data_IF_790026697977
#
_entry.id   IF_790026697977
#
_cell.length_a   1.000
_cell.length_b   1.000
_cell.length_c   1.000
_cell.angle_alpha   90.00
_cell.angle_beta   90.00
_cell.angle_gamma   90.00
#
_symmetry.space_group_name_H-M   'P 1'
#
loop_
_entity.id
_entity.type
_entity.pdbx_description
1 polymer ?
#
# COMPACT_ATOMS: atom_id res chain seq x y z
N UNK A 1 -4.74 -27.88 -3.72
CA UNK A 1 -4.63 -27.18 -3.91
C UNK A 1 -5.04 -26.70 -3.48
N UNK A 2 -4.91 -26.92 -3.85
CA UNK A 2 -4.87 -26.36 -3.89
C UNK A 2 -5.28 -25.69 -3.54
N UNK A 3 -5.02 -25.49 -3.06
CA UNK A 3 -4.93 -25.17 -3.11
C UNK A 3 -4.76 -24.58 -2.89
N UNK A 4 -5.17 -24.73 -2.59
CA UNK A 4 -4.66 -24.00 -2.41
C UNK A 4 -4.99 -23.11 -1.41
N UNK A 5 -4.93 -23.33 -1.35
CA UNK A 5 -4.71 -22.69 -0.85
C UNK A 5 -4.61 -21.83 -0.26
N UNK A 6 -5.17 -21.76 -0.51
CA UNK A 6 -4.92 -20.93 -0.26
C UNK A 6 -4.48 -20.01 0.12
N UNK A 7 -4.66 -19.91 -0.19
CA UNK A 7 -3.76 -19.40 0.34
C UNK A 7 -3.38 -18.75 -0.27
N UNK A 8 -3.96 -18.59 0.50
CA UNK A 8 -2.93 -18.39 -0.45
C UNK A 8 -2.38 -18.38 -0.82
N UNK A 9 -1.84 -19.54 -0.71
CA UNK A 9 -0.77 -19.55 -1.58
C UNK A 9 -1.38 -19.52 -2.32
N UNK A 10 -0.99 -18.21 -3.41
CA UNK A 10 -0.88 -17.77 -4.82
C UNK A 10 -0.85 -19.02 -5.42
N UNK A 11 -1.41 -19.72 -6.56
CA UNK A 11 -0.94 -20.74 -7.84
C UNK A 11 0.30 -19.89 -8.33
N UNK A 12 0.18 -18.49 -8.56
CA UNK A 12 1.44 -17.32 -9.05
C UNK A 12 2.72 -18.13 -8.37
N UNK A 13 3.74 -17.56 -8.80
CA UNK A 13 5.17 -17.81 -8.57
C UNK A 13 5.45 -16.27 -7.56
N UNK A 14 6.33 -16.11 -7.15
CA UNK A 14 6.73 -15.05 -6.23
C UNK A 14 6.84 -14.17 -7.20
N UNK A 15 7.78 -14.12 -7.78
CA UNK A 15 7.54 -12.74 -8.76
C UNK A 15 6.45 -12.33 -9.69
N UNK A 16 5.43 -13.53 -10.25
CA UNK A 16 4.33 -13.46 -11.00
C UNK A 16 2.98 -12.63 -9.45
N UNK A 17 3.68 -13.12 -8.95
CA UNK A 17 2.84 -12.06 -7.75
C UNK A 17 2.53 -10.90 -7.40
N UNK A 18 4.02 -11.11 -7.42
CA UNK A 18 4.76 -9.37 -7.25
C UNK A 18 4.01 -8.59 -8.16
N UNK A 19 4.29 -9.17 -9.74
CA UNK A 19 3.37 -8.10 -10.78
C UNK A 19 2.13 -8.20 -10.59
N UNK A 20 1.09 -9.00 -10.25
CA UNK A 20 0.04 -8.93 -9.38
C UNK A 20 -0.03 -7.36 -8.75
N UNK A 21 0.55 -7.52 -8.16
CA UNK A 21 0.08 -6.55 -6.54
C UNK A 21 0.77 -5.22 -7.47
N UNK A 22 1.73 -5.56 -8.20
CA UNK A 22 2.38 -4.14 -9.11
C UNK A 22 1.16 -3.60 -9.97
N UNK A 23 0.57 -4.05 -10.54
CA UNK A 23 -0.31 -3.83 -11.81
C UNK A 23 -1.96 -3.24 -11.17
N UNK A 24 -1.82 -4.03 -10.09
CA UNK A 24 -2.91 -3.45 -9.37
C UNK A 24 -3.18 -2.09 -8.31
N UNK A 25 -1.84 -1.92 -8.33
CA UNK A 25 -1.40 -0.48 -7.44
C UNK A 25 -1.27 0.39 -8.88
N UNK A 26 -0.95 -0.16 -10.06
CA UNK A 26 -0.34 1.16 -10.87
C UNK A 26 -1.94 1.13 -11.81
N UNK A 27 -2.82 0.44 -11.71
CA UNK A 27 -4.18 0.35 -12.28
C UNK A 27 -5.03 1.80 -11.81
N UNK A 28 -4.48 2.08 -10.69
CA UNK A 28 -5.31 3.07 -9.64
C UNK A 28 -4.45 4.66 -10.33
N UNK A 29 -3.58 4.57 -11.07
CA UNK A 29 -3.01 6.24 -10.72
C UNK A 29 -4.14 7.16 -11.36
N UNK A 30 -3.33 8.34 -10.35
CA UNK A 30 -4.17 9.66 -10.86
C UNK A 30 -5.69 9.72 -9.82
N UNK A 31 -6.04 8.11 -9.65
CA UNK A 31 -7.67 8.32 -8.52
C UNK A 31 -6.90 9.01 -7.26
N UNK A 32 -8.19 9.90 -7.15
CA UNK A 32 -7.81 10.64 -6.07
C UNK A 32 -7.65 9.84 -4.31
N UNK A 33 -6.91 10.84 -3.40
CA UNK A 33 -6.19 10.31 -2.28
C UNK A 33 -7.93 11.02 -1.28
N UNK A 34 -8.39 9.51 -0.50
CA UNK A 34 -9.43 9.66 0.45
C UNK A 34 -8.55 9.45 1.66
N UNK A 35 -8.89 10.02 2.65
CA UNK A 35 -8.73 9.58 4.29
C UNK A 35 -9.45 8.45 4.78
N UNK A 36 -9.22 6.97 4.85
CA UNK A 36 -9.58 6.13 5.15
C UNK A 36 -10.39 5.37 3.94
N UNK A 37 -9.87 5.74 2.69
CA UNK A 37 -10.52 4.84 1.25
C UNK A 37 -10.09 3.60 0.94
N UNK A 38 -10.43 3.36 0.34
CA UNK A 38 -9.48 1.78 -0.47
C UNK A 38 -10.33 0.14 0.13
N UNK A 39 -10.74 -0.06 -0.30
CA UNK A 39 -10.84 -1.60 0.14
C UNK A 39 -10.31 -3.00 -0.94
N UNK A 40 -10.50 -3.76 -0.34
CA UNK A 40 -9.74 -4.95 -1.49
C UNK A 40 -10.73 -5.10 -3.06
N UNK A 41 -11.65 -4.48 -3.25
CA UNK A 41 -12.52 -3.87 -4.41
C UNK A 41 -12.36 -2.63 -5.10
N UNK A 42 -11.52 -2.06 -4.16
CA UNK A 42 -11.14 -0.76 -5.30
C UNK A 42 -11.33 0.40 -3.92
N UNK A 43 -11.72 1.96 -5.15
CA UNK A 43 -11.51 2.99 -3.74
C UNK A 43 -12.93 3.08 -3.15
N UNK A 44 -12.72 3.83 -2.05
CA UNK A 44 -14.22 3.80 -1.64
C UNK A 44 -14.08 5.69 -0.95
N UNK A 45 -15.67 5.88 -0.47
CA UNK A 45 -15.55 6.84 0.04
C UNK A 45 -14.44 7.07 1.56
N UNK A 46 -13.91 8.27 1.31
CA UNK A 46 -13.24 8.66 2.73
C UNK A 46 -14.03 8.65 3.65
N UNK A 47 -13.55 8.80 5.01
CA UNK A 47 -14.48 9.05 6.27
C UNK A 47 -13.98 10.49 6.96
N UNK A 48 -15.25 10.83 7.73
CA UNK A 48 -14.86 12.55 8.54
C UNK A 48 -14.53 11.80 9.47
N UNK A 49 -13.33 12.47 10.20
CA UNK A 49 -12.83 12.12 11.65
C UNK A 49 -12.21 13.31 12.39
N UNK A 50 -12.96 15.00 11.43
CA UNK A 50 -12.70 15.75 12.77
C UNK A 50 -11.18 16.49 12.40
N UNK A 51 -10.73 16.22 11.65
CA UNK A 51 -8.82 16.02 11.33
C UNK A 51 -8.67 17.09 10.00
N UNK A 52 -7.40 16.82 9.57
CA UNK A 52 -7.24 18.01 8.45
C UNK A 52 -7.86 17.46 7.48
N UNK A 53 -7.98 16.03 6.91
CA UNK A 53 -8.64 15.52 6.06
C UNK A 53 -10.06 16.50 5.88
N UNK A 54 -10.67 16.25 6.71
CA UNK A 54 -12.21 16.85 6.12
C UNK A 54 -11.79 18.13 5.43
N UNK A 55 -11.12 18.87 6.03
CA UNK A 55 -11.24 20.47 5.38
C UNK A 55 -11.04 20.71 3.90
N UNK A 56 -10.23 19.06 3.48
CA UNK A 56 -9.72 18.81 1.87
C UNK A 56 -11.09 18.45 1.50
N UNK A 57 -12.10 17.90 2.29
CA UNK A 57 -13.29 17.50 1.66
C UNK A 57 -12.96 15.68 1.36
N UNK A 58 -12.13 15.37 2.16
CA UNK A 58 -11.89 13.89 2.08
C UNK A 58 -13.33 12.43 1.89
N UNK A 59 -13.89 13.00 3.13
CA UNK A 59 -15.30 12.34 3.27
C UNK A 59 -16.25 12.30 2.43
N UNK A 60 -15.79 13.50 1.44
CA UNK A 60 -16.90 13.44 0.11
C UNK A 60 -16.57 12.50 -1.45
N UNK A 61 -15.07 12.44 -1.37
CA UNK A 61 -14.31 11.74 -2.26
C UNK A 61 -14.35 10.16 -2.53
N UNK A 62 -14.10 9.42 -3.46
CA UNK A 62 -14.18 8.48 -3.81
C UNK A 62 -12.43 8.02 -4.04
N UNK A 63 -11.89 7.66 -3.53
CA UNK A 63 -10.42 7.44 -3.44
C UNK A 63 -9.76 5.92 -2.28
N UNK A 64 -8.07 6.27 -2.35
CA UNK A 64 -7.47 5.40 -1.18
C UNK A 64 -7.23 6.45 -0.35
N UNK A 65 -6.75 6.38 0.72
CA UNK A 65 -5.33 6.59 1.58
C UNK A 65 -4.33 5.39 1.09
N UNK A 66 -2.93 5.74 1.91
CA UNK A 66 -1.57 5.19 1.64
C UNK A 66 -1.85 3.33 2.20
N UNK A 67 -2.79 3.46 3.09
CA UNK A 67 -2.85 1.92 3.78
C UNK A 67 -4.20 1.27 2.78
N UNK A 68 -5.00 2.07 2.41
CA UNK A 68 -5.99 1.29 1.48
C UNK A 68 -5.62 1.28 -0.02
N UNK A 69 -4.87 1.50 -0.67
CA UNK A 69 -4.11 1.26 -1.85
C UNK A 69 -3.36 -0.06 -1.46
N UNK A 70 -2.71 -0.39 -0.36
CA UNK A 70 -1.66 -1.46 -0.13
C UNK A 70 -3.07 -2.71 -0.11
N UNK A 71 -4.10 -2.24 0.84
CA UNK A 71 -4.73 -3.25 0.71
C UNK A 71 -5.57 -4.04 -0.30
N UNK A 72 -6.32 -2.67 -1.35
CA UNK A 72 -6.15 -3.52 -2.52
C UNK A 72 -5.13 -4.07 -3.63
N UNK A 73 -4.39 -3.77 -3.81
CA UNK A 73 -3.21 -3.98 -4.70
C UNK A 73 -2.49 -5.48 -3.98
N UNK A 74 -2.60 -6.35 -2.55
CA UNK A 74 -2.18 -7.60 -2.11
C UNK A 74 -3.39 -8.32 -2.12
N UNK A 75 -5.22 -7.55 -2.33
CA UNK A 75 -6.21 -8.41 -2.32
C UNK A 75 -5.81 -9.24 -3.64
N UNK A 76 -5.57 -8.65 -4.40
CA UNK A 76 -5.00 -9.31 -6.16
C UNK A 76 -4.43 -10.85 -5.96
N UNK A 77 -3.89 -11.17 -4.74
CA UNK A 77 -3.06 -12.18 -4.28
C UNK A 77 -3.52 -12.90 -3.26
N UNK A 78 -4.80 -12.32 -2.69
CA UNK A 78 -5.23 -12.97 -1.87
C UNK A 78 -4.58 -12.62 -0.43
N UNK A 79 -3.98 -11.68 -0.21
CA UNK A 79 -3.08 -11.31 0.99
C UNK A 79 -4.46 -10.35 1.81
N UNK A 80 -4.91 -10.32 2.42
CA UNK A 80 -6.07 -9.38 3.48
C UNK A 80 -4.93 -8.28 4.52
N UNK A 81 -5.06 -6.95 4.48
CA UNK A 81 -4.08 -6.10 5.57
C UNK A 81 -4.55 -5.65 6.69
N UNK A 82 -4.71 -5.14 7.35
CA UNK A 82 -5.38 -4.05 8.14
C UNK A 82 -5.31 -2.86 7.44
N UNK A 83 -6.40 -2.04 7.41
CA UNK A 83 -6.52 -0.36 7.05
C UNK A 83 -5.51 0.47 8.03
N UNK A 84 -4.31 -0.03 8.39
CA UNK A 84 -3.63 0.91 9.12
C UNK A 84 -2.31 0.42 8.74
N UNK A 85 -1.09 1.60 8.32
CA UNK A 85 -0.11 1.50 7.78
C UNK A 85 1.02 0.94 9.05
N UNK A 86 0.55 0.87 10.29
CA UNK A 86 1.36 0.96 11.64
C UNK A 86 1.20 -0.74 11.63
N UNK A 87 -0.04 -1.16 11.11
CA UNK A 87 -0.23 -2.42 11.11
C UNK A 87 0.30 -3.17 10.25
N UNK A 88 0.09 -2.44 8.69
CA UNK A 88 1.26 -3.43 7.72
C UNK A 88 2.22 -3.58 7.89
N UNK A 89 3.28 -3.01 8.60
CA UNK A 89 4.17 -2.37 9.40
C UNK A 89 5.04 -3.74 9.63
N UNK A 90 3.72 -4.41 10.39
CA UNK A 90 4.48 -5.67 11.59
C UNK A 90 3.89 -6.58 10.62
N UNK A 91 2.78 -7.15 9.31
CA UNK A 91 2.21 -7.88 8.95
C UNK A 91 3.08 -9.00 7.84
N UNK A 92 4.35 -8.53 8.10
CA UNK A 92 5.49 -9.80 7.37
C UNK A 92 6.96 -10.06 7.69
N UNK A 93 7.58 -10.11 6.68
CA UNK A 93 8.93 -10.75 6.86
C UNK A 93 9.15 -9.13 6.66
N UNK A 94 10.04 -8.40 7.93
CA UNK A 94 10.68 -6.81 7.69
C UNK A 94 12.01 -7.53 7.14
N UNK A 95 12.41 -7.08 6.28
CA UNK A 95 14.07 -6.69 5.40
C UNK A 95 14.81 -5.50 5.78
N UNK A 96 16.06 -5.79 5.60
CA UNK A 96 16.37 -4.19 5.60
C UNK A 96 16.40 -3.38 4.74
N UNK A 97 16.04 -1.91 4.67
CA UNK A 97 15.94 -1.14 3.45
C UNK A 97 16.79 -1.44 1.99
N UNK A 98 18.14 -1.49 2.84
CA UNK A 98 19.04 -1.73 1.78
C UNK A 98 19.08 -2.81 0.89
N UNK A 99 18.22 -4.05 1.65
CA UNK A 99 17.69 -4.92 0.40
C UNK A 99 16.41 -4.82 -0.13
N UNK A 100 16.05 -4.23 0.19
CA UNK A 100 14.33 -4.17 -0.41
C UNK A 100 14.44 -4.10 -1.97
N UNK A 101 13.22 -5.00 -2.39
CA UNK A 101 12.62 -5.35 -3.56
C UNK A 101 11.48 -4.64 -4.11
N UNK A 102 11.21 -4.89 -5.50
CA UNK A 102 10.18 -4.10 -5.90
C UNK A 102 8.71 -5.96 -5.31
N UNK A 103 8.23 -4.68 -4.89
CA UNK A 103 6.69 -5.63 -4.34
C UNK A 103 6.53 -5.52 -2.79
N UNK A 104 8.20 -4.80 -1.89
CA UNK A 104 7.87 -4.68 -0.68
C UNK A 104 7.54 -3.46 -0.41
N UNK A 105 6.40 -3.31 0.75
CA UNK A 105 6.17 -2.03 1.35
C UNK A 105 7.23 -1.40 2.21
N UNK A 106 7.31 0.02 1.81
CA UNK A 106 8.41 1.02 2.32
C UNK A 106 7.45 2.09 3.61
N UNK A 107 7.95 2.06 4.95
CA UNK A 107 7.20 2.81 5.83
C UNK A 107 7.58 4.09 6.43
N UNK A 108 7.30 5.11 6.68
CA UNK A 108 7.66 5.70 7.31
C UNK A 108 6.36 6.63 8.43
N UNK A 109 7.76 7.47 9.58
CA UNK A 109 6.83 7.70 11.14
C UNK A 109 7.35 6.46 11.76
N UNK A 110 7.26 6.81 13.34
CA UNK A 110 7.19 5.81 14.39
C UNK A 110 6.59 4.44 13.78
N UNK A 111 6.79 3.37 14.23
CA UNK A 111 6.27 2.24 13.83
C UNK A 111 5.66 2.22 12.33
N UNK A 112 6.20 2.75 11.77
CA UNK A 112 5.52 3.02 9.98
C UNK A 112 4.10 3.74 9.76
N UNK A 113 3.70 4.12 11.22
CA UNK A 113 2.37 4.60 11.42
C UNK A 113 1.86 5.88 10.90
N UNK A 114 2.67 6.59 10.06
CA UNK A 114 2.17 7.60 9.52
C UNK A 114 2.09 7.49 7.96
N UNK A 115 2.88 6.69 7.29
CA UNK A 115 2.68 6.81 5.82
C UNK A 115 3.28 5.16 4.97
N UNK A 116 2.87 4.64 3.89
CA UNK A 116 2.72 3.76 3.50
C UNK A 116 3.44 3.40 1.98
N UNK A 117 4.04 2.93 1.28
CA UNK A 117 4.11 2.96 -0.30
C UNK A 117 4.73 1.17 -0.81
N UNK A 118 4.62 1.54 -1.94
CA UNK A 118 4.77 -0.05 -2.46
C UNK A 118 6.05 0.39 -2.99
N UNK A 119 7.35 -0.38 -3.14
CA UNK A 119 7.97 0.19 -4.07
C UNK A 119 8.42 -0.97 -5.19
N UNK A 120 8.70 0.24 -6.33
CA UNK A 120 8.66 -0.70 -7.17
C UNK A 120 10.16 -0.71 -8.28
N UNK A 121 11.17 -0.81 -7.72
CA UNK A 121 12.31 -1.01 -8.05
C UNK A 121 12.89 0.30 -8.24
N UNK A 122 14.21 0.10 -8.56
CA UNK A 122 14.99 1.19 -9.39
C UNK A 122 14.88 2.77 -8.72
N UNK A 123 14.55 2.62 -7.38
CA UNK A 123 14.68 3.94 -6.62
C UNK A 123 13.35 4.59 -6.68
N UNK A 124 11.91 3.83 -6.90
CA UNK A 124 10.81 4.03 -7.22
C UNK A 124 9.47 3.65 -6.66
N UNK A 125 8.92 4.14 -6.50
CA UNK A 125 8.10 3.32 -5.68
C UNK A 125 6.16 4.45 -6.34
N UNK A 126 5.59 3.68 -5.67
CA UNK A 126 4.05 4.04 -5.82
C UNK A 126 2.95 4.84 -4.66
N UNK A 127 1.96 5.49 -4.58
CA UNK A 127 1.82 6.13 -3.04
C UNK A 127 0.35 6.45 -3.68
N UNK A 128 -0.54 6.60 -2.28
CA UNK A 128 -1.91 7.50 -2.34
C UNK A 128 -0.95 8.13 -1.12
N UNK A 129 -0.48 9.55 -1.39
CA UNK A 129 0.37 10.32 -0.67
C UNK A 129 -0.38 10.81 0.58
N UNK A 130 -1.24 11.90 0.18
CA UNK A 130 -2.05 12.92 1.28
C UNK A 130 -3.10 13.46 0.55
N UNK A 131 -3.89 14.04 1.27
CA UNK A 131 -4.84 14.85 1.01
C UNK A 131 -4.52 16.01 -0.05
N UNK A 132 -5.79 15.85 -0.61
CA UNK A 132 -5.22 17.32 -2.14
C UNK A 132 -4.46 16.02 -3.45
N UNK A 133 -4.10 15.03 -3.23
CA UNK A 133 -3.25 14.58 -3.87
C UNK A 133 -3.71 13.40 -4.81
N UNK A 134 -3.09 12.46 -5.61
CA UNK A 134 -3.46 11.67 -6.41
C UNK A 134 -2.57 10.16 -6.44
N UNK A 135 -3.18 9.49 -6.89
CA UNK A 135 -2.28 7.60 -6.61
C UNK A 135 -0.90 8.39 -7.55
N UNK A 136 0.58 8.25 -7.27
CA UNK A 136 1.55 8.62 -8.25
C UNK A 136 2.38 7.62 -7.98
N UNK A 137 3.48 7.71 -9.15
CA UNK A 137 4.78 7.08 -8.84
C UNK A 137 5.32 8.45 -9.05
N UNK A 138 6.53 7.94 -7.94
CA UNK A 138 7.84 9.18 -7.62
C UNK A 138 8.86 8.06 -6.70
N UNK A 139 10.55 9.02 -7.08
CA UNK A 139 11.22 8.98 -6.31
C UNK A 139 11.17 8.19 -4.77
N UNK A 140 11.68 7.21 -3.85
CA UNK A 140 11.82 6.84 -2.70
C UNK A 140 12.37 8.04 -1.82
N UNK A 141 11.42 8.79 -0.65
CA UNK A 141 11.87 9.25 0.08
C UNK A 141 12.78 9.13 1.29
N UNK A 142 14.18 9.28 1.46
CA UNK A 142 14.46 9.02 2.59
C UNK A 142 14.09 9.45 3.67
N UNK A 143 13.69 10.74 3.66
CA UNK A 143 13.76 11.16 5.70
C UNK A 143 12.79 10.91 5.64
N UNK A 144 12.69 10.18 7.31
CA UNK A 144 11.85 9.50 7.89
C UNK A 144 11.71 8.37 7.63
N UNK A 145 12.02 7.59 6.92
CA UNK A 145 11.75 6.45 6.38
C UNK A 145 11.85 5.38 7.52
N UNK A 146 11.40 4.64 7.60
CA UNK A 146 11.81 3.22 8.57
C UNK A 146 12.86 2.47 8.29
N UNK A 147 13.65 1.40 9.07
CA UNK A 147 14.55 0.82 9.21
C UNK A 147 14.38 -0.17 8.07
N UNK A 148 13.44 -0.73 8.05
CA UNK A 148 12.55 -1.96 7.63
C UNK A 148 11.55 -2.32 6.21
N UNK A 149 11.50 -2.75 5.26
CA UNK A 149 10.71 -3.07 4.07
C UNK A 149 9.73 -3.76 4.59
N UNK A 150 8.63 -4.45 4.64
CA UNK A 150 7.84 -5.28 4.76
C UNK A 150 7.76 -6.30 3.76
N UNK A 151 8.24 -6.93 3.69
CA UNK A 151 7.66 -8.32 2.33
C UNK A 151 7.15 -9.56 2.79
N UNK A 152 5.88 -9.68 2.28
CA UNK A 152 4.75 -10.23 2.19
C UNK A 152 4.94 -11.55 1.10
N UNK A 153 5.59 -11.05 -0.02
CA UNK A 153 5.65 -12.11 -1.06
C UNK A 153 6.72 -12.71 -1.39
N UNK A 154 7.44 -13.97 -1.16
CA UNK A 154 8.39 -14.52 -1.29
C UNK A 154 9.38 -15.37 -1.96
#
# INVERSE_FOLDING_TARGET
MPGSTSRTAPSATGSQAVEIVVDRAMSQLGVTYAWGGGDANGPTRGIRDGGVADSYGDYRKVGFDCSGLMIYAFAGVGIELEHYSGYQYTAGKQVPVSQMKRGDMLFWGPGGGQHVALYLGDGMMIEAPQSGGVVQVTEVREAGMMPYATRLIT
#
